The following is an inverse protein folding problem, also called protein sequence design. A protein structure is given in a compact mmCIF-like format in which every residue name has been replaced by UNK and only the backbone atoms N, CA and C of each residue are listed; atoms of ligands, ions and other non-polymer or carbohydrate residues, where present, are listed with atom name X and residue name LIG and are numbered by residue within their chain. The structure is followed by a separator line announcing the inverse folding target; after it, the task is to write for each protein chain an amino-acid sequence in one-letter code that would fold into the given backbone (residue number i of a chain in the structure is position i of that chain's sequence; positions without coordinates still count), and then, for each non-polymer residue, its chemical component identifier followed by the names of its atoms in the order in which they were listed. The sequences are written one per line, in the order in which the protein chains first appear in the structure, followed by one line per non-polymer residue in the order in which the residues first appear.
data_IF_430009069459
#
_entry.id   IF_430009069459
#
_cell.length_a   1.000
_cell.length_b   1.000
_cell.length_c   1.000
_cell.angle_alpha   90.00
_cell.angle_beta   90.00
_cell.angle_gamma   90.00
#
_symmetry.space_group_name_H-M   'P 1'
#
loop_
_entity.id
_entity.type
_entity.pdbx_description
1 polymer ?
#
# COMPACT_ATOMS: atom_id res chain seq x y z
N UNK A 1 18.31 -56.45 54.78
CA UNK A 1 18.38 -56.09 56.19
C UNK A 1 17.35 -54.37 56.15
N UNK A 2 16.53 -53.97 56.35
CA UNK A 2 15.42 -54.74 57.48
C UNK A 2 14.51 -53.93 56.89
N UNK A 3 13.29 -54.30 56.16
CA UNK A 3 12.07 -54.70 56.45
C UNK A 3 11.31 -53.80 57.68
N UNK A 4 10.14 -53.08 57.71
CA UNK A 4 8.93 -53.33 58.66
C UNK A 4 8.01 -53.05 57.80
N UNK A 5 7.38 -53.96 57.76
CA UNK A 5 5.92 -53.95 57.41
C UNK A 5 4.88 -53.59 58.57
N UNK A 6 3.92 -52.69 58.60
CA UNK A 6 2.34 -53.85 59.40
C UNK A 6 1.23 -52.82 58.40
N UNK A 7 0.95 -53.51 57.83
CA UNK A 7 -0.67 -52.97 57.37
C UNK A 7 -1.90 -53.54 58.61
N UNK A 8 -3.29 -53.63 58.00
CA UNK A 8 -4.06 -52.65 57.66
C UNK A 8 -4.95 -52.63 58.90
N UNK A 9 -6.10 -52.15 58.08
CA UNK A 9 -8.13 -52.49 58.06
C UNK A 9 -8.82 -51.50 57.01
N UNK A 10 -9.49 -53.05 56.63
CA UNK A 10 -10.73 -53.60 55.79
C UNK A 10 -11.90 -52.73 55.99
N UNK A 11 -12.98 -52.27 55.52
CA UNK A 11 -13.79 -52.23 55.02
C UNK A 11 -15.14 -51.32 54.84
N UNK A 12 -15.75 -51.68 53.71
CA UNK A 12 -17.10 -51.16 53.85
C UNK A 12 -17.24 -49.76 53.14
N UNK A 13 -17.82 -49.60 52.30
CA UNK A 13 -19.08 -49.88 51.68
C UNK A 13 -20.04 -48.69 51.08
N UNK A 14 -20.25 -48.59 49.93
CA UNK A 14 -21.12 -47.86 49.04
C UNK A 14 -21.94 -46.48 49.65
N UNK A 15 -22.63 -45.72 48.89
CA UNK A 15 -23.10 -45.84 47.48
C UNK A 15 -22.58 -44.65 46.40
N UNK A 16 -22.70 -44.74 45.21
CA UNK A 16 -22.40 -43.71 44.14
C UNK A 16 -23.73 -42.32 43.94
N UNK A 17 -23.68 -41.48 44.37
CA UNK A 17 -24.47 -40.75 44.48
C UNK A 17 -24.00 -39.76 43.07
N UNK A 18 -25.09 -40.05 42.05
CA UNK A 18 -25.17 -39.24 41.06
C UNK A 18 -25.79 -37.79 41.46
N UNK A 19 -25.13 -36.67 41.36
CA UNK A 19 -25.21 -35.59 40.97
C UNK A 19 -26.53 -35.36 39.25
N UNK A 20 -27.52 -35.52 39.51
CA UNK A 20 -28.23 -35.01 38.97
C UNK A 20 -28.27 -33.76 38.61
N UNK A 21 -28.31 -33.23 36.57
CA UNK A 21 -28.45 -32.23 36.33
C UNK A 21 -29.73 -31.52 36.80
N UNK A 22 -29.86 -30.23 37.49
CA UNK A 22 -31.21 -29.76 38.02
C UNK A 22 -31.56 -28.94 36.48
N UNK A 23 -32.18 -29.47 35.76
CA UNK A 23 -34.24 -28.63 35.48
C UNK A 23 -33.62 -27.26 34.99
N UNK A 24 -33.30 -26.83 33.66
CA UNK A 24 -33.73 -25.71 32.76
C UNK A 24 -35.01 -26.04 32.62
N UNK A 25 -36.00 -25.56 33.81
CA UNK A 25 -37.05 -25.14 33.35
C UNK A 25 -37.64 -24.24 31.82
N UNK A 26 -38.15 -24.86 31.30
CA UNK A 26 -39.14 -24.37 30.16
C UNK A 26 -39.52 -22.54 30.38
N UNK A 27 -39.57 -22.05 31.63
CA UNK A 27 -40.12 -20.86 31.53
C UNK A 27 -38.88 -19.99 31.98
N UNK A 28 -37.69 -20.58 31.92
CA UNK A 28 -36.40 -19.44 31.95
C UNK A 28 -36.40 -19.13 30.45
N UNK A 29 -36.59 -20.17 29.36
CA UNK A 29 -36.16 -19.67 28.18
C UNK A 29 -36.93 -18.73 27.68
N UNK A 30 -37.79 -18.71 28.11
CA UNK A 30 -38.59 -17.27 27.44
C UNK A 30 -38.84 -16.37 27.85
N UNK A 31 -38.18 -15.49 29.08
CA UNK A 31 -37.59 -14.38 29.98
C UNK A 31 -36.27 -14.40 29.69
N UNK A 32 -35.43 -14.99 29.01
CA UNK A 32 -34.16 -14.84 28.45
C UNK A 32 -34.12 -14.51 26.82
N UNK A 33 -35.86 -15.00 26.00
CA UNK A 33 -35.85 -14.23 24.72
C UNK A 33 -36.42 -12.95 24.64
N UNK A 34 -37.13 -12.44 25.49
CA UNK A 34 -37.50 -11.22 26.25
C UNK A 34 -36.76 -10.12 26.38
N UNK A 35 -35.62 -10.01 27.08
CA UNK A 35 -34.45 -9.46 27.31
C UNK A 35 -33.06 -9.40 26.03
N UNK A 36 -33.31 -10.76 25.59
CA UNK A 36 -32.36 -10.37 23.73
C UNK A 36 -33.11 -9.41 23.07
N UNK A 37 -34.44 -9.92 23.13
CA UNK A 37 -35.33 -8.40 22.10
C UNK A 37 -34.76 -6.83 22.72
N UNK A 38 -34.70 -6.61 23.87
CA UNK A 38 -34.70 -5.38 24.21
C UNK A 38 -32.99 -5.05 24.43
N UNK A 39 -32.16 -6.00 24.34
CA UNK A 39 -30.62 -5.56 24.34
C UNK A 39 -30.18 -6.03 22.60
N UNK A 40 -31.02 -6.82 21.78
CA UNK A 40 -31.24 -6.79 20.73
C UNK A 40 -31.71 -5.39 19.77
N UNK A 41 -32.17 -4.65 20.29
CA UNK A 41 -32.50 -3.40 19.77
C UNK A 41 -31.43 -2.16 19.26
N UNK A 42 -30.21 -2.65 19.38
CA UNK A 42 -29.06 -1.26 18.78
C UNK A 42 -28.34 -2.03 17.94
N UNK A 43 -28.78 -2.34 16.95
CA UNK A 43 -28.62 -2.46 15.61
C UNK A 43 -29.88 -1.11 15.01
N UNK A 44 -28.39 -0.36 14.02
CA UNK A 44 -29.14 0.81 13.25
C UNK A 44 -29.04 1.86 13.33
N UNK A 45 -27.63 1.97 13.65
CA UNK A 45 -26.61 3.41 13.18
C UNK A 45 -25.30 2.76 12.60
N UNK A 46 -25.36 2.11 11.31
CA UNK A 46 -23.84 2.28 10.68
C UNK A 46 -24.02 1.92 9.34
N UNK A 47 -24.90 2.64 8.80
CA UNK A 47 -24.92 2.92 7.30
C UNK A 47 -23.87 3.79 6.81
N UNK A 48 -23.41 4.71 7.52
CA UNK A 48 -22.86 5.76 6.57
C UNK A 48 -21.24 5.90 6.83
N UNK A 49 -20.36 4.76 7.64
CA UNK A 49 -18.89 5.02 7.64
C UNK A 49 -19.03 3.62 6.81
N UNK A 50 -19.81 2.94 6.00
CA UNK A 50 -19.45 1.88 5.20
C UNK A 50 -19.52 1.98 3.91
N UNK A 51 -20.77 2.93 3.04
CA UNK A 51 -21.12 3.33 2.18
C UNK A 51 -19.46 4.18 1.71
N UNK A 52 -18.59 4.82 2.44
CA UNK A 52 -17.74 5.77 1.92
C UNK A 52 -16.60 5.32 2.04
N UNK A 53 -16.51 4.49 2.84
CA UNK A 53 -14.90 3.35 2.43
C UNK A 53 -14.92 2.58 1.42
N UNK A 54 -15.88 2.43 0.87
CA UNK A 54 -16.59 1.70 -0.48
C UNK A 54 -16.87 3.34 -2.04
N UNK A 55 -16.05 4.16 -1.31
CA UNK A 55 -16.26 5.28 -2.38
C UNK A 55 -14.77 5.31 -2.76
N UNK A 56 -13.75 4.71 -2.03
CA UNK A 56 -12.49 4.43 -2.71
C UNK A 56 -12.46 2.20 -2.62
N UNK A 57 -13.03 1.94 -2.50
CA UNK A 57 -13.09 0.48 -2.71
C UNK A 57 -14.33 0.47 -4.07
N UNK A 58 -13.65 0.10 -4.89
CA UNK A 58 -14.82 -0.01 -6.38
C UNK A 58 -14.14 -1.18 -6.24
N UNK A 59 -13.99 -1.92 -5.19
CA UNK A 59 -14.18 -3.70 -6.22
C UNK A 59 -12.51 -3.84 -6.76
N UNK A 60 -12.11 -3.10 -7.72
CA UNK A 60 -10.71 -3.19 -8.55
C UNK A 60 -9.50 -2.56 -7.58
N UNK A 61 -9.52 -2.91 -6.44
CA UNK A 61 -8.68 -2.49 -5.74
C UNK A 61 -7.07 -3.44 -5.98
N UNK A 62 -6.02 -3.01 -6.33
CA UNK A 62 -4.88 -3.93 -6.50
C UNK A 62 -4.26 -4.64 -5.50
N UNK A 63 -4.15 -5.73 -5.17
CA UNK A 63 -3.56 -6.50 -4.06
C UNK A 63 -1.93 -6.86 -4.34
N UNK A 64 -0.86 -5.83 -3.84
CA UNK A 64 0.02 -6.46 -4.04
C UNK A 64 1.03 -7.27 -2.69
N UNK A 65 1.76 -8.91 -2.68
CA UNK A 65 1.97 -9.04 -1.62
C UNK A 65 3.59 -8.75 -1.82
N UNK A 66 3.83 -8.12 -1.16
CA UNK A 66 4.72 -7.35 -0.67
C UNK A 66 6.22 -8.87 -0.97
N UNK A 67 5.82 -10.25 -0.01
CA UNK A 67 6.79 -10.75 -0.11
C UNK A 67 6.76 -11.97 -1.39
N UNK A 68 5.67 -11.63 -1.98
CA UNK A 68 5.38 -12.53 -3.14
C UNK A 68 6.49 -12.59 -4.44
N UNK A 69 8.27 -11.69 -4.29
CA UNK A 69 8.79 -11.96 -5.15
C UNK A 69 8.69 -11.27 -6.52
N UNK A 70 9.62 -11.39 -7.36
CA UNK A 70 9.95 -10.09 -8.61
C UNK A 70 8.36 -10.51 -9.28
N UNK A 71 8.10 -11.74 -9.44
CA UNK A 71 6.41 -12.37 -10.49
C UNK A 71 5.39 -10.95 -9.58
N UNK A 72 5.02 -11.17 -8.42
CA UNK A 72 4.20 -10.40 -7.84
C UNK A 72 4.31 -8.74 -7.62
N UNK A 73 5.90 -8.45 -8.07
CA UNK A 73 6.34 -7.14 -7.94
C UNK A 73 5.68 -6.57 -9.39
N UNK A 74 6.18 -7.22 -10.50
CA UNK A 74 6.01 -6.92 -11.85
C UNK A 74 4.69 -7.13 -12.06
N UNK A 75 3.94 -7.83 -11.69
CA UNK A 75 2.50 -7.93 -12.08
C UNK A 75 1.50 -6.95 -10.92
N UNK A 76 2.33 -6.21 -9.92
CA UNK A 76 1.62 -5.33 -9.31
C UNK A 76 2.07 -3.92 -10.40
N UNK A 77 3.20 -3.81 -10.79
CA UNK A 77 3.24 -2.52 -11.52
C UNK A 77 2.77 -2.21 -12.88
N UNK A 78 2.55 -3.55 -13.37
CA UNK A 78 1.43 -3.66 -14.66
C UNK A 78 0.22 -3.09 -14.13
N UNK A 79 -0.97 -3.95 -13.10
CA UNK A 79 -2.09 -3.72 -12.44
C UNK A 79 -1.72 -1.98 -12.13
N UNK A 80 -0.96 -1.38 -11.55
CA UNK A 80 -1.23 -0.11 -11.65
C UNK A 80 -1.01 0.99 -12.71
N UNK A 81 -0.08 0.37 -13.58
CA UNK A 81 0.01 1.10 -15.14
C UNK A 81 -1.56 1.27 -16.00
N UNK A 82 -1.99 -0.11 -16.09
CA UNK A 82 -3.71 -0.83 -15.92
C UNK A 82 -4.49 0.39 -15.95
N UNK A 83 -4.87 -0.23 -14.73
CA UNK A 83 -5.25 0.86 -13.59
C UNK A 83 -5.59 2.46 -13.84
N UNK A 84 -4.22 3.19 -13.88
CA UNK A 84 -4.12 4.67 -13.88
C UNK A 84 -4.53 4.74 -15.31
N UNK A 85 -4.56 4.56 -16.43
CA UNK A 85 -4.42 4.83 -17.84
C UNK A 85 -5.20 3.91 -18.57
N UNK A 86 -6.36 3.12 -17.77
CA UNK A 86 -7.49 2.11 -18.86
C UNK A 86 -6.54 1.18 -19.85
N UNK A 87 -5.42 1.22 -19.73
CA UNK A 87 -4.80 0.70 -20.86
C UNK A 87 -4.65 1.52 -22.29
N UNK A 88 -4.39 3.08 -22.40
CA UNK A 88 -4.51 3.79 -23.29
C UNK A 88 -3.07 4.01 -23.55
N UNK A 89 -2.69 3.77 -25.21
CA UNK A 89 -1.66 3.83 -25.48
C UNK A 89 -1.64 5.21 -26.07
N UNK A 90 -0.58 5.95 -25.70
CA UNK A 90 -0.23 7.15 -26.97
C UNK A 90 0.68 7.24 -27.86
N UNK A 91 1.47 5.89 -28.01
CA UNK A 91 2.49 5.75 -28.72
C UNK A 91 3.75 4.91 -28.67
N UNK A 92 4.46 3.86 -29.11
CA UNK A 92 5.39 2.87 -28.79
C UNK A 92 5.71 2.11 -27.86
N UNK A 93 4.21 2.00 -27.27
CA UNK A 93 3.89 1.00 -26.11
C UNK A 93 3.77 2.29 -25.04
N UNK A 94 4.12 3.13 -25.02
CA UNK A 94 3.88 4.25 -23.79
C UNK A 94 2.95 5.24 -23.52
N UNK A 95 2.00 4.53 -22.31
CA UNK A 95 0.71 4.96 -22.12
C UNK A 95 0.38 6.61 -21.75
N UNK A 96 -0.92 6.97 -21.84
CA UNK A 96 -0.73 8.32 -20.99
C UNK A 96 -1.83 8.09 -19.75
N UNK A 97 -1.86 9.06 -19.49
CA UNK A 97 -2.48 9.47 -17.83
C UNK A 97 -3.84 10.14 -18.78
N UNK A 98 -5.00 10.60 -17.47
CA UNK A 98 -6.21 10.79 -18.10
C UNK A 98 -6.04 12.29 -17.25
N UNK A 99 -6.06 14.00 -18.29
CA UNK A 99 -6.10 14.51 -17.34
C UNK A 99 -7.56 14.95 -16.63
N UNK A 100 -8.55 14.79 -17.76
CA UNK A 100 -9.81 15.24 -17.71
C UNK A 100 -10.59 14.50 -16.51
N UNK A 101 -9.79 13.72 -15.01
CA UNK A 101 -9.98 13.11 -14.17
C UNK A 101 -10.13 14.27 -12.89
N UNK A 102 -11.49 14.08 -12.56
CA UNK A 102 -11.50 15.45 -11.42
C UNK A 102 -11.14 14.75 -9.98
N UNK A 103 -12.09 15.31 -9.10
CA UNK A 103 -11.89 14.99 -7.69
C UNK A 103 -12.82 14.02 -7.23
N UNK A 104 -13.60 13.20 -8.44
CA UNK A 104 -14.74 12.35 -8.43
C UNK A 104 -13.61 10.66 -8.13
N UNK A 105 -14.39 9.14 -7.75
CA UNK A 105 -14.22 7.94 -7.13
C UNK A 105 -13.11 7.39 -8.43
N UNK A 106 -13.97 7.99 -9.68
CA UNK A 106 -13.05 7.90 -10.85
C UNK A 106 -11.30 8.10 -10.97
N UNK A 107 -11.40 9.21 -10.49
CA UNK A 107 -9.70 9.46 -10.18
C UNK A 107 -8.75 8.87 -8.91
N UNK A 108 -9.64 8.14 -8.21
CA UNK A 108 -8.85 7.64 -7.03
C UNK A 108 -8.80 5.81 -7.48
N UNK A 109 -7.87 5.54 -7.12
CA UNK A 109 -7.35 3.47 -6.83
C UNK A 109 -6.76 3.71 -6.01
N UNK A 110 -7.22 2.46 -5.39
CA UNK A 110 -6.41 1.78 -3.73
C UNK A 110 -5.01 0.52 -4.42
N UNK A 111 -4.64 0.58 -3.75
CA UNK A 111 -3.46 -0.73 -4.16
C UNK A 111 -3.50 -1.25 -2.18
N UNK A 112 -4.21 -2.60 -2.02
CA UNK A 112 -3.76 -3.53 -0.92
C UNK A 112 -2.65 -4.10 -0.11
N UNK A 113 -1.75 -3.60 0.52
CA UNK A 113 -0.65 -4.17 0.77
C UNK A 113 -0.50 -5.65 1.51
N UNK A 114 -0.24 -6.82 1.26
CA UNK A 114 -0.06 -7.83 2.15
C UNK A 114 1.39 -8.14 2.34
N UNK A 115 1.83 -9.13 3.18
CA UNK A 115 3.07 -9.51 3.49
C UNK A 115 2.75 -10.97 4.24
N UNK A 116 2.76 -12.16 3.43
CA UNK A 116 2.75 -13.24 3.37
C UNK A 116 3.23 -13.91 4.16
N UNK A 117 4.73 -13.50 4.11
CA UNK A 117 5.45 -14.23 4.96
C UNK A 117 5.96 -13.61 6.41
N UNK A 118 5.03 -12.12 6.77
CA UNK A 118 5.31 -11.84 8.34
C UNK A 118 3.69 -12.99 8.94
N UNK A 119 4.97 -13.14 10.20
CA UNK A 119 4.01 -14.21 11.22
C UNK A 119 2.41 -13.27 11.62
N UNK A 120 2.46 -11.91 11.54
CA UNK A 120 0.99 -11.50 12.18
C UNK A 120 0.03 -10.96 11.04
N UNK A 121 0.47 -11.49 9.06
CA UNK A 121 -0.51 -10.97 8.42
C UNK A 121 -1.84 -11.84 8.16
N UNK A 122 -1.92 -12.82 8.69
CA UNK A 122 -2.88 -13.52 8.39
C UNK A 122 -4.57 -12.87 9.46
N UNK A 123 -4.52 -12.13 10.09
CA UNK A 123 -5.76 -12.21 10.73
C UNK A 123 -5.76 -10.52 11.29
N UNK A 124 -5.21 -9.38 10.49
CA UNK A 124 -5.20 -8.22 11.45
C UNK A 124 -5.81 -6.50 10.52
N UNK A 125 -4.69 -6.40 10.57
CA UNK A 125 -4.25 -4.77 9.74
C UNK A 125 -3.29 -4.99 8.23
N UNK A 126 -4.35 -4.34 7.36
CA UNK A 126 -3.53 -4.65 5.74
C UNK A 126 -3.46 -2.89 5.83
N UNK A 127 -2.18 -2.67 4.87
CA UNK A 127 -2.16 -1.24 4.68
C UNK A 127 -2.55 -0.92 2.90
N UNK A 128 -3.53 0.10 3.08
CA UNK A 128 -3.79 0.17 1.77
C UNK A 128 -3.20 2.05 1.21
N UNK A 129 -2.63 1.61 0.08
CA UNK A 129 -2.14 2.62 -0.49
C UNK A 129 -3.32 3.47 -1.34
N UNK A 130 -3.65 4.55 -1.33
CA UNK A 130 -4.53 5.45 -1.98
C UNK A 130 -3.77 6.03 -3.31
N UNK A 131 -4.14 6.14 -3.95
CA UNK A 131 -3.39 6.71 -5.76
C UNK A 131 -4.35 7.97 -5.88
N UNK A 132 -4.37 8.64 -6.80
CA UNK A 132 -4.75 9.41 -7.66
C UNK A 132 -4.57 9.44 -9.06
N UNK A 133 -5.12 8.51 -10.14
CA UNK A 133 -5.40 8.22 -11.44
C UNK A 133 -4.84 9.26 -12.57
N UNK A 134 -5.14 10.28 -12.50
CA UNK A 134 -4.62 11.33 -13.12
C UNK A 134 -3.32 12.10 -13.39
N UNK A 135 -2.23 11.47 -12.37
CA UNK A 135 -0.95 11.82 -12.07
C UNK A 135 -0.51 11.39 -11.35
N UNK A 136 -0.92 9.51 -10.86
CA UNK A 136 -0.27 8.20 -10.30
C UNK A 136 0.29 9.03 -9.18
N UNK A 137 0.00 9.96 -8.05
CA UNK A 137 0.39 10.35 -7.34
C UNK A 137 -0.18 9.42 -5.87
N UNK A 138 0.89 9.12 -5.83
CA UNK A 138 0.04 8.17 -3.66
C UNK A 138 -0.26 9.78 -3.01
N UNK A 139 -1.46 9.59 -2.58
CA UNK A 139 -2.26 10.78 -1.81
C UNK A 139 -2.33 10.56 -0.41
N UNK A 140 -2.39 8.97 -0.20
CA UNK A 140 -2.22 8.80 1.43
C UNK A 140 -2.66 7.22 1.76
N UNK A 141 -2.87 6.99 2.75
CA UNK A 141 -2.93 5.25 2.83
C UNK A 141 -3.86 5.24 4.33
N UNK A 142 -4.54 4.03 4.00
CA UNK A 142 -5.20 3.72 5.34
C UNK A 142 -4.98 2.30 5.85
N UNK A 143 -5.10 2.24 7.21
CA UNK A 143 -5.24 0.92 7.63
C UNK A 143 -6.20 0.42 7.69
N UNK A 144 -6.64 -0.94 7.04
CA UNK A 144 -7.92 -2.08 7.49
C UNK A 144 -7.51 -2.81 8.01
N UNK A 145 -8.54 -2.50 9.07
CA UNK A 145 -8.17 -4.05 10.56
C UNK A 145 -9.83 -4.60 10.16
N UNK A 146 -9.75 -6.18 10.60
CA UNK A 146 -10.53 -7.13 10.64
C UNK A 146 -11.70 -6.54 11.39
N UNK A 147 -11.91 -5.67 11.95
CA UNK A 147 -13.03 -4.47 12.91
C UNK A 147 -13.87 -3.86 11.81
N UNK A 148 -12.80 -3.08 10.89
CA UNK A 148 -13.05 -2.54 10.30
C UNK A 148 -11.80 -1.64 9.60
N UNK A 149 -11.82 -0.31 8.56
CA UNK A 149 -11.12 0.52 8.60
C UNK A 149 -10.67 1.79 9.26
N UNK A 150 -9.55 2.01 9.75
CA UNK A 150 -9.58 3.28 10.13
C UNK A 150 -9.94 4.64 8.87
N UNK A 151 -9.50 5.52 9.40
CA UNK A 151 -9.83 6.88 9.18
C UNK A 151 -8.67 6.79 8.29
N UNK A 152 -8.99 7.23 6.37
CA UNK A 152 -7.86 7.05 5.79
C UNK A 152 -6.38 8.83 6.68
N UNK A 153 -5.14 8.48 6.08
CA UNK A 153 -4.56 9.77 5.78
C UNK A 153 -3.61 10.22 5.26
N UNK A 154 -3.84 11.44 4.69
CA UNK A 154 -3.56 11.89 3.24
C UNK A 154 -2.57 12.77 3.57
N UNK A 155 -1.77 13.27 2.41
CA UNK A 155 -0.90 14.38 2.61
C UNK A 155 -1.06 15.57 2.47
N UNK A 156 -0.44 16.60 2.90
CA UNK A 156 -1.31 18.33 3.27
C UNK A 156 -1.95 18.19 1.37
N UNK A 157 -2.57 18.70 1.40
CA UNK A 157 -3.66 19.35 0.23
C UNK A 157 -4.29 18.43 -0.24
N UNK A 158 -3.83 17.11 -0.21
CA UNK A 158 -4.36 16.15 -1.04
C UNK A 158 -5.29 15.15 -1.02
N UNK A 159 -6.10 15.71 0.30
CA UNK A 159 -7.63 15.19 0.34
C UNK A 159 -8.27 15.19 -0.64
N UNK A 160 -8.96 14.37 -0.97
CA UNK A 160 -9.96 14.26 -2.68
C UNK A 160 -11.32 14.62 -2.11
N UNK A 161 -11.79 14.41 -1.02
CA UNK A 161 -12.74 15.24 -0.27
C UNK A 161 -12.40 15.80 1.35
N UNK A 162 -11.93 17.16 0.97
CA UNK A 162 -11.77 17.83 2.24
C UNK A 162 -12.70 18.60 3.26
N UNK A 163 -14.07 18.35 2.74
CA UNK A 163 -14.99 18.55 2.99
C UNK A 163 -15.82 17.91 3.86
N UNK A 164 -15.06 16.11 3.87
CA UNK A 164 -15.96 15.35 4.49
C UNK A 164 -16.28 15.31 5.65
N UNK A 165 -17.74 14.81 5.96
CA UNK A 165 -18.21 14.86 7.25
C UNK A 165 -17.32 13.69 8.35
N UNK A 166 -16.52 13.02 7.35
CA UNK A 166 -15.56 12.30 8.12
C UNK A 166 -14.34 12.45 8.69
N UNK A 167 -13.90 12.31 9.85
CA UNK A 167 -12.69 13.36 9.72
C UNK A 167 -11.56 12.67 9.06
N UNK A 168 -10.84 12.99 7.87
CA UNK A 168 -9.29 12.22 7.69
C UNK A 168 -8.73 12.64 8.63
N UNK A 169 -7.00 12.10 8.88
CA UNK A 169 -5.86 12.23 9.07
C UNK A 169 -5.36 13.79 8.07
N UNK A 170 -4.60 14.14 8.07
CA UNK A 170 -3.56 14.94 7.24
C UNK A 170 -2.25 14.61 7.93
N UNK A 171 -1.14 14.70 7.74
CA UNK A 171 0.24 15.27 7.36
C UNK A 171 0.32 16.69 7.43
N UNK A 172 1.20 16.87 8.04
CA UNK A 172 1.78 18.27 8.16
C UNK A 172 2.46 18.60 6.90
N UNK A 173 3.01 17.76 5.77
CA UNK A 173 3.82 17.57 4.89
C UNK A 173 3.16 16.63 3.47
N UNK A 174 3.59 17.12 2.10
CA UNK A 174 2.99 16.80 0.96
C UNK A 174 3.93 15.77 0.79
N UNK A 175 3.40 14.97 -0.49
CA UNK A 175 4.11 13.42 -0.28
C UNK A 175 4.55 14.10 -1.66
N UNK A 176 5.28 15.34 -1.96
CA UNK A 176 6.52 15.49 -2.75
C UNK A 176 8.13 15.09 -1.92
N UNK A 177 8.86 14.37 -2.60
CA UNK A 177 10.20 13.78 -1.98
C UNK A 177 11.30 15.02 -1.40
N UNK A 178 11.16 16.37 -1.49
CA UNK A 178 11.34 17.33 -0.63
C UNK A 178 11.61 17.03 0.33
N UNK A 179 9.78 16.92 0.65
CA UNK A 179 9.04 16.88 1.83
C UNK A 179 9.38 15.53 3.00
N UNK A 180 9.17 14.52 2.29
CA UNK A 180 9.55 12.81 2.48
C UNK A 180 10.80 12.94 2.73
N UNK A 181 12.09 13.50 2.52
CA UNK A 181 13.26 13.31 2.78
C UNK A 181 13.33 14.33 4.02
N UNK A 182 13.00 15.38 4.08
CA UNK A 182 13.33 16.26 5.42
C UNK A 182 12.24 15.61 6.64
N UNK A 183 11.04 14.76 6.68
CA UNK A 183 10.78 14.48 7.32
C UNK A 183 11.10 12.85 8.03
N UNK A 184 11.67 12.22 6.56
CA UNK A 184 12.14 11.11 6.95
C UNK A 184 13.15 10.94 7.45
N UNK A 185 14.18 12.58 7.60
CA UNK A 185 15.55 11.71 8.02
C UNK A 185 16.54 11.71 6.95
N UNK A 186 16.33 10.90 5.70
CA UNK A 186 16.97 10.26 4.57
C UNK A 186 16.83 10.41 3.50
N UNK A 187 17.52 11.07 2.60
CA UNK A 187 17.45 11.34 0.95
C UNK A 187 17.31 10.61 0.59
N UNK A 188 16.40 10.17 -0.98
CA UNK A 188 16.29 8.74 -1.52
C UNK A 188 17.43 8.69 -2.27
N UNK A 189 18.08 9.55 -3.03
CA UNK A 189 19.50 9.24 -3.15
C UNK A 189 20.50 8.57 -2.10
N UNK A 190 21.07 7.47 -2.57
CA UNK A 190 22.09 6.47 -1.65
C UNK A 190 21.36 5.51 -0.66
N UNK A 191 19.72 5.52 -1.44
CA UNK A 191 19.12 4.98 -0.12
C UNK A 191 19.21 3.16 -0.56
N UNK A 192 18.95 2.41 -0.19
CA UNK A 192 19.42 0.85 -0.13
C UNK A 192 18.39 0.59 0.02
N UNK A 193 17.65 -0.57 -0.59
CA UNK A 193 16.33 -0.69 -0.81
C UNK A 193 16.51 -2.44 -0.87
N UNK A 194 15.88 -2.91 -0.25
CA UNK A 194 15.83 -4.47 0.10
C UNK A 194 14.82 -5.15 0.37
N UNK A 195 14.30 -6.22 0.54
CA UNK A 195 13.19 -6.72 1.27
C UNK A 195 13.04 -6.76 2.92
N UNK A 196 13.78 -6.68 3.02
CA UNK A 196 13.94 -5.80 5.16
C UNK A 196 13.71 -4.50 4.83
N UNK A 197 14.02 -3.38 4.17
CA UNK A 197 13.36 -1.88 4.28
C UNK A 197 11.89 -2.29 3.67
N UNK A 198 11.22 -3.02 2.96
CA UNK A 198 10.01 -3.16 2.40
C UNK A 198 9.58 -3.68 3.59
N UNK A 199 9.93 -4.48 4.58
CA UNK A 199 8.54 -5.30 5.48
C UNK A 199 8.92 -4.12 6.70
N UNK A 200 9.81 -3.30 6.80
CA UNK A 200 9.91 -2.54 7.58
C UNK A 200 8.60 -1.40 7.21
N UNK A 201 9.43 -0.71 6.39
CA UNK A 201 7.70 0.10 5.96
C UNK A 201 6.42 -0.43 5.90
N UNK A 202 6.36 -1.73 5.46
CA UNK A 202 5.19 -2.17 5.52
C UNK A 202 4.80 -2.16 7.02
N UNK A 203 5.12 -2.77 8.29
CA UNK A 203 5.15 -2.86 9.83
C UNK A 203 4.90 -2.00 10.21
N UNK A 204 5.69 -0.23 9.54
CA UNK A 204 5.40 0.65 10.19
C UNK A 204 3.99 1.33 9.86
N UNK A 205 3.70 1.57 9.05
CA UNK A 205 2.58 2.24 7.72
C UNK A 205 1.18 1.58 8.85
N UNK A 206 1.33 -0.18 8.56
CA UNK A 206 0.75 -0.68 9.40
C UNK A 206 0.43 -0.40 10.61
N UNK A 207 1.11 -0.27 11.93
CA UNK A 207 1.26 0.24 13.36
C UNK A 207 0.72 1.66 13.13
N UNK A 208 0.89 1.98 14.39
CA UNK A 208 0.77 3.79 14.94
C UNK A 208 1.99 4.23 14.82
N UNK A 209 2.94 4.35 13.44
CA UNK A 209 4.63 4.71 13.45
C UNK A 209 4.24 6.36 13.86
N UNK A 210 5.95 6.65 14.42
CA UNK A 210 5.92 8.31 14.24
C UNK A 210 5.97 8.74 13.15
N UNK A 211 5.76 10.00 12.93
CA UNK A 211 5.40 10.50 11.82
C UNK A 211 6.81 10.54 10.51
N UNK A 212 7.92 10.47 11.34
CA UNK A 212 9.01 10.64 10.42
C UNK A 212 9.28 9.05 9.62
N UNK A 213 8.67 8.11 10.58
CA UNK A 213 8.81 6.49 10.23
C UNK A 213 7.50 6.45 9.05
N UNK A 214 6.67 7.10 9.13
CA UNK A 214 5.47 7.11 8.42
C UNK A 214 6.11 8.17 6.91
N UNK A 215 6.89 8.92 6.91
CA UNK A 215 7.51 9.82 5.53
C UNK A 215 8.30 8.58 5.02
N UNK A 216 9.04 8.45 5.72
CA UNK A 216 10.07 7.14 5.09
C UNK A 216 9.07 6.45 4.50
N UNK A 217 8.92 5.38 5.28
CA UNK A 217 7.93 4.44 4.67
C UNK A 217 6.91 4.68 3.60
N UNK A 218 6.23 5.98 3.54
CA UNK A 218 5.68 6.05 2.09
C UNK A 218 6.91 6.72 1.05
N UNK A 219 7.64 6.92 1.16
CA UNK A 219 8.69 7.28 0.30
C UNK A 219 9.49 5.77 -0.45
N UNK A 220 9.47 5.11 0.24
CA UNK A 220 9.97 3.54 -0.25
C UNK A 220 8.99 3.35 -0.98
N UNK A 221 7.43 3.08 -0.04
CA UNK A 221 6.28 2.46 -1.46
C UNK A 221 6.14 3.91 -2.47
N UNK A 222 6.22 5.00 -2.57
CA UNK A 222 6.06 6.00 -3.69
C UNK A 222 7.31 5.44 -4.89
N UNK A 223 8.47 5.22 -4.18
CA UNK A 223 9.43 4.57 -5.38
C UNK A 223 9.34 3.19 -5.59
N UNK A 224 8.76 2.40 -5.04
CA UNK A 224 8.86 1.10 -5.74
C UNK A 224 7.62 0.92 -6.38
N UNK A 225 6.18 1.92 -6.28
CA UNK A 225 5.31 1.74 -6.87
C UNK A 225 4.72 2.45 -8.21
N UNK A 226 5.07 3.73 -7.56
CA UNK A 226 4.64 5.35 -8.65
C UNK A 226 5.59 5.47 -9.59
N UNK A 227 7.24 4.90 -9.37
CA UNK A 227 7.97 5.79 -10.09
C UNK A 227 8.26 4.31 -11.77
N UNK A 228 8.35 2.91 -10.99
CA UNK A 228 8.40 1.86 -11.86
C UNK A 228 7.71 2.00 -12.81
N UNK A 229 6.11 2.78 -12.55
CA UNK A 229 5.12 2.63 -13.15
C UNK A 229 4.96 3.79 -14.27
N UNK A 230 6.01 4.67 -14.06
CA UNK A 230 6.06 5.56 -14.67
C UNK A 230 7.91 5.13 -16.31
N UNK A 231 8.33 4.73 -15.01
CA UNK A 231 9.85 4.48 -15.83
C UNK A 231 10.21 3.06 -15.58
N UNK A 232 10.54 2.54 -17.21
CA UNK A 232 10.72 1.18 -17.30
C UNK A 232 12.06 0.91 -16.90
N UNK A 233 13.24 1.86 -16.79
CA UNK A 233 14.60 1.25 -16.01
C UNK A 233 14.23 1.38 -14.65
N UNK A 234 13.62 1.77 -14.05
CA UNK A 234 13.59 2.18 -12.37
C UNK A 234 12.30 0.27 -12.27
N UNK A 235 11.59 0.32 -13.01
CA UNK A 235 11.09 -1.46 -12.65
C UNK A 235 11.98 -2.27 -12.91
N UNK A 236 12.63 -2.22 -13.85
CA UNK A 236 14.12 -3.04 -13.99
C UNK A 236 15.03 -3.26 -12.62
N UNK A 237 15.57 -1.70 -12.60
CA UNK A 237 16.33 -1.93 -11.25
C UNK A 237 15.61 -2.21 -9.97
N UNK A 238 14.66 -1.91 -9.75
CA UNK A 238 13.68 -2.27 -8.36
C UNK A 238 13.28 -3.37 -8.21
N UNK A 239 12.87 -4.11 -9.61
CA UNK A 239 12.69 -5.64 -9.29
C UNK A 239 13.91 -6.42 -8.42
N UNK A 240 15.20 -5.83 -8.29
CA UNK A 240 16.08 -6.28 -8.06
C UNK A 240 15.72 -6.74 -6.32
N UNK A 241 15.15 -5.62 -5.87
CA UNK A 241 15.09 -6.02 -4.02
C UNK A 241 13.98 -7.17 -3.88
N UNK A 242 13.37 -7.49 -4.65
CA UNK A 242 12.57 -8.87 -4.62
C UNK A 242 13.18 -10.34 -5.40
N UNK A 243 14.56 -9.89 -5.43
CA UNK A 243 15.51 -11.40 -5.72
C UNK A 243 15.44 -12.40 -4.67
N UNK A 244 15.30 -13.53 -5.30
CA UNK A 244 15.61 -15.44 -4.96
C UNK A 244 16.35 -14.76 -3.26
N UNK A 245 15.33 -16.15 -2.41
CA UNK A 245 15.75 -15.92 -0.96
C UNK A 245 15.76 -14.68 -0.67
N UNK A 246 14.81 -13.60 -1.03
CA UNK A 246 14.83 -12.39 -0.05
C UNK A 246 16.08 -11.82 0.01
N UNK A 247 17.91 -12.23 -0.92
CA UNK A 247 18.59 -11.46 -0.78
C UNK A 247 19.17 -10.76 -1.70
N UNK A 248 17.58 -10.24 -2.46
CA UNK A 248 17.71 -8.96 -3.32
C UNK A 248 17.76 -7.47 -2.64
N UNK A 249 18.88 -6.66 -3.22
CA UNK A 249 18.92 -5.62 -2.84
C UNK A 249 19.44 -4.66 -4.15
N UNK A 250 19.32 -3.15 -4.13
CA UNK A 250 19.57 -2.37 -4.97
C UNK A 250 19.76 -0.81 -4.45
N UNK A 251 20.56 0.36 -4.44
CA UNK A 251 20.05 1.50 -3.96
C UNK A 251 20.23 1.93 -5.15
N UNK A 252 18.96 3.26 -4.80
CA UNK A 252 18.52 4.31 -5.60
C UNK A 252 19.94 5.29 -5.64
N UNK A 253 20.80 5.19 -6.91
CA UNK A 253 21.67 6.04 -6.91
C UNK A 253 21.03 7.49 -7.46
N UNK A 254 21.99 8.66 -7.56
CA UNK A 254 21.84 10.11 -8.14
C UNK A 254 20.82 10.25 -9.40
N UNK A 255 21.07 9.78 -10.11
CA UNK A 255 20.39 9.75 -11.28
C UNK A 255 19.23 8.53 -11.44
N UNK A 256 18.98 8.03 -10.91
CA UNK A 256 17.15 7.14 -10.33
C UNK A 256 16.58 8.59 -9.71
N UNK A 257 17.12 9.21 -8.73
CA UNK A 257 16.76 10.03 -8.24
C UNK A 257 15.59 11.30 -8.70
N UNK A 258 16.70 11.90 -9.71
CA UNK A 258 16.63 12.77 -10.66
C UNK A 258 15.70 12.55 -11.52
N UNK A 259 16.00 10.71 -12.26
CA UNK A 259 14.46 10.58 -12.68
C UNK A 259 13.25 10.73 -12.73
N UNK A 260 13.48 10.14 -10.98
CA UNK A 260 12.10 10.38 -10.70
C UNK A 260 11.68 11.57 -10.51
N UNK A 261 12.60 12.89 -10.40
CA UNK A 261 11.89 14.48 -10.81
C UNK A 261 11.42 14.48 -11.98
N UNK A 262 12.09 13.92 -13.21
CA UNK A 262 11.72 14.10 -14.68
C UNK A 262 11.00 13.89 -14.85
N UNK A 263 9.73 13.19 -14.40
CA UNK A 263 8.45 12.61 -15.38
C UNK A 263 7.80 13.97 -16.19
N UNK A 264 7.54 14.70 -15.38
CA UNK A 264 7.61 16.15 -15.95
C UNK A 264 7.82 16.66 -17.23
N UNK A 265 8.95 16.67 -17.18
CA UNK A 265 9.57 17.01 -18.61
C UNK A 265 9.62 16.30 -19.56
N UNK A 266 10.39 14.69 -19.28
CA UNK A 266 10.48 13.52 -20.23
C UNK A 266 8.94 13.42 -20.62
N UNK A 267 7.98 13.74 -20.27
CA UNK A 267 6.54 13.75 -20.86
C UNK A 267 6.25 14.39 -21.50
N UNK A 268 6.86 16.08 -21.39
CA UNK A 268 6.34 17.17 -21.70
C UNK A 268 7.22 17.15 -23.17
N UNK A 269 8.52 16.30 -22.93
CA UNK A 269 9.31 16.37 -24.25
C UNK A 269 8.77 15.50 -25.67
N UNK A 270 8.21 14.43 -24.68
CA UNK A 270 7.54 13.17 -25.46
C UNK A 270 6.89 13.78 -26.23
N UNK A 271 5.60 14.52 -25.59
CA UNK A 271 4.23 15.03 -26.22
C UNK A 271 4.86 16.22 -27.08
N UNK A 272 5.79 17.23 -26.90
CA UNK A 272 5.48 18.30 -27.82
C UNK A 272 6.17 17.47 -28.90
N UNK A 273 7.23 16.56 -29.19
CA UNK A 273 8.03 15.77 -30.56
C UNK A 273 6.80 14.96 -30.88
N UNK A 274 5.64 14.22 -30.45
CA UNK A 274 4.91 13.74 -31.09
C UNK A 274 3.68 15.03 -31.71
N UNK A 275 3.44 15.95 -31.07
CA UNK A 275 2.59 17.15 -31.63
C UNK A 275 2.88 17.97 -32.50
N UNK A 276 4.11 17.98 -32.65
CA UNK A 276 4.88 19.54 -33.43
C UNK A 276 6.30 19.24 -33.70
N UNK A 277 6.65 18.06 -33.51
CA UNK A 277 8.54 17.79 -34.04
C UNK A 277 9.24 18.19 -32.83
N UNK A 278 8.81 18.70 -32.05
CA UNK A 278 9.72 19.30 -30.90
C UNK A 278 11.27 18.28 -30.83
N UNK A 279 12.47 18.63 -31.13
CA UNK A 279 13.48 17.63 -30.89
C UNK A 279 13.39 17.56 -29.24
N UNK A 280 14.20 16.13 -29.05
CA UNK A 280 13.72 15.34 -27.76
C UNK A 280 15.64 15.78 -27.45
N UNK A 281 15.33 16.54 -26.01
CA UNK A 281 17.34 16.44 -25.92
C UNK A 281 16.99 16.39 -24.28
N UNK A 282 16.84 15.22 -23.80
CA UNK A 282 16.63 14.31 -22.15
C UNK A 282 17.80 13.55 -21.97
N UNK A 283 18.21 14.14 -20.62
CA UNK A 283 19.33 13.55 -20.43
C UNK A 283 19.91 13.93 -18.71
N UNK A 284 19.92 12.84 -18.07
CA UNK A 284 20.18 12.50 -16.58
C UNK A 284 21.52 11.93 -16.40
N UNK A 285 22.65 12.52 -15.61
CA UNK A 285 23.60 12.37 -15.54
C UNK A 285 24.27 12.36 -13.78
N UNK A 286 24.70 11.38 -13.68
CA UNK A 286 24.99 11.25 -12.49
C UNK A 286 26.31 11.73 -12.20
N UNK A 287 26.55 13.05 -11.30
CA UNK A 287 27.45 13.91 -11.19
C UNK A 287 28.56 12.83 -10.45
N UNK A 288 28.76 12.13 -10.15
CA UNK A 288 29.64 11.09 -9.12
C UNK A 288 30.00 9.82 -10.44
N UNK A 289 29.30 10.06 -11.76
CA UNK A 289 29.89 8.73 -12.56
C UNK A 289 29.59 9.67 -13.73
N UNK A 290 31.23 9.99 -14.46
CA UNK A 290 31.22 10.65 -15.48
C UNK A 290 30.39 9.95 -17.14
N UNK A 291 29.15 9.42 -17.06
CA UNK A 291 28.34 8.69 -17.44
C UNK A 291 27.23 9.14 -18.04
N UNK A 292 26.67 9.07 -18.94
CA UNK A 292 25.67 9.94 -19.17
C UNK A 292 24.09 8.28 -18.98
N UNK A 293 23.59 8.23 -17.60
CA UNK A 293 22.54 7.62 -17.35
C UNK A 293 21.52 7.35 -18.09
N UNK A 294 21.03 7.90 -18.37
CA UNK A 294 19.34 8.39 -19.23
C UNK A 294 19.90 8.96 -20.09
N UNK A 295 19.31 9.13 -21.66
CA UNK A 295 19.08 10.12 -22.26
C UNK A 295 18.17 9.55 -23.37
N UNK A 296 17.89 10.36 -24.07
CA UNK A 296 16.89 10.31 -25.27
C UNK A 296 17.21 11.21 -26.19
N UNK A 297 17.07 11.11 -27.78
CA UNK A 297 17.42 12.20 -28.42
C UNK A 297 16.71 11.64 -29.62
N UNK A 298 15.09 10.70 -29.63
CA UNK A 298 14.00 10.00 -30.33
C UNK A 298 13.07 9.49 -29.75
N UNK A 299 11.95 9.87 -30.21
CA UNK A 299 10.92 9.36 -29.51
C UNK A 299 11.02 7.77 -29.27
N UNK A 300 11.84 6.69 -29.93
CA UNK A 300 11.92 5.27 -29.26
C UNK A 300 13.00 5.18 -28.64
N UNK A 301 13.89 6.37 -28.08
CA UNK A 301 14.60 5.98 -26.90
C UNK A 301 14.22 6.99 -25.86
N UNK A 302 13.12 8.04 -26.19
CA UNK A 302 12.03 7.85 -24.91
C UNK A 302 11.25 7.24 -24.28
N UNK A 303 11.01 6.42 -25.26
CA UNK A 303 9.70 5.26 -25.24
C UNK A 303 10.21 4.09 -24.14
N UNK A 304 11.62 3.76 -24.63
CA UNK A 304 11.94 3.44 -23.58
C UNK A 304 12.62 3.42 -22.32
N UNK A 305 12.23 4.82 -21.80
CA UNK A 305 12.59 5.63 -20.72
C UNK A 305 11.46 5.05 -20.10
N UNK A 306 10.22 6.22 -20.67
CA UNK A 306 8.73 6.59 -20.37
C UNK A 306 8.08 5.32 -20.46
N UNK A 307 6.90 4.60 -19.46
CA UNK A 307 6.20 4.02 -19.45
C UNK A 307 4.84 3.96 -19.44
N UNK A 308 4.61 5.55 -18.56
CA UNK A 308 3.33 6.45 -18.59
C UNK A 308 3.68 7.85 -18.90
N UNK A 309 3.42 8.00 -19.59
CA UNK A 309 3.25 9.93 -19.57
C UNK A 309 2.27 10.80 -19.22
N UNK A 310 2.54 11.66 -18.95
CA UNK A 310 1.91 12.62 -17.70
C UNK A 310 1.19 13.50 -18.93
N UNK A 311 0.20 13.54 -19.43
CA UNK A 311 -0.92 14.51 -20.27
C UNK A 311 -1.19 15.81 -19.34
N UNK A 312 -0.63 16.67 -19.54
CA UNK A 312 -1.12 17.86 -19.23
C UNK A 312 -2.69 18.15 -19.23
N UNK A 313 -3.20 18.88 -18.84
CA UNK A 313 -4.64 19.40 -19.46
C UNK A 313 -4.34 20.83 -20.35
#
# INVERSE_FOLDING_TARGET
MSMKETSPDERVGGPVHKRRSRWLTRKFLVLFLGVATLLGGAALVVPQFQEKASAIDDGNDITWDISGGQKAYDDMVQAVRQRATGGRVLREGVLETNPGLDTSSANIFAIDLRASALPSSSDGNNVRLILRSRDLFVIGYQVRDGRGSASPIYFKNDDPDPNSALPSGTFGFTGGYGDLEAHGGQARANMRLNQQVVDAAYQNLRGNAAVNAAARSMMVFIMLIAEPARFEPLRQDFRQVFGFDGLGETTVNVADADLMNSWGEASKQFVGSLNNGTPINFQIDDPATPSVDFAANTLTAMAAILAICLISP
#
